data_IF_891411493062
#
_entry.id   IF_891411493062
#
_cell.length_a   1.000
_cell.length_b   1.000
_cell.length_c   1.000
_cell.angle_alpha   90.00
_cell.angle_beta   90.00
_cell.angle_gamma   90.00
#
_symmetry.space_group_name_H-M   'P 1'
#
loop_
_entity.id
_entity.type
_entity.pdbx_description
1 polymer ?
#
# COMPACT_ATOMS: atom_id res chain seq x y z
N UNK A 1 39.82 29.47 10.78
CA UNK A 1 39.18 28.33 9.95
C UNK A 1 37.67 27.66 10.56
N UNK A 2 36.52 28.26 9.89
CA UNK A 2 34.95 27.57 9.83
C UNK A 2 35.18 25.99 9.63
N UNK A 3 35.49 25.07 10.33
CA UNK A 3 35.52 23.84 10.51
C UNK A 3 33.41 23.27 9.91
N UNK A 4 33.80 22.43 8.71
CA UNK A 4 33.57 21.90 8.03
C UNK A 4 32.31 20.82 8.68
N UNK A 5 31.27 21.73 9.12
CA UNK A 5 29.56 21.13 9.16
C UNK A 5 29.69 19.29 8.59
N UNK A 6 29.89 18.52 9.45
CA UNK A 6 29.82 16.99 8.65
C UNK A 6 28.43 16.91 8.20
N UNK A 7 28.07 16.96 7.07
CA UNK A 7 26.97 16.29 6.04
C UNK A 7 26.54 15.39 6.87
N UNK A 8 25.49 15.01 7.74
CA UNK A 8 24.81 14.32 8.31
C UNK A 8 24.81 13.24 6.99
N UNK A 9 24.89 12.06 6.98
CA UNK A 9 24.85 10.72 5.76
C UNK A 9 23.19 10.67 5.95
N UNK A 10 22.81 11.67 4.63
CA UNK A 10 21.18 11.15 4.40
C UNK A 10 20.57 10.37 4.73
N UNK A 11 19.83 9.92 6.14
CA UNK A 11 18.96 8.95 6.51
C UNK A 11 18.06 9.34 5.50
N UNK A 12 17.85 8.13 4.38
CA UNK A 12 16.89 8.17 3.30
C UNK A 12 15.70 8.12 4.17
N UNK A 13 14.34 9.36 4.41
CA UNK A 13 13.82 9.53 4.76
C UNK A 13 12.51 8.72 4.02
N UNK A 14 12.13 7.60 5.42
CA UNK A 14 11.36 6.22 4.43
C UNK A 14 9.98 7.44 4.74
N UNK A 15 9.30 7.34 3.02
CA UNK A 15 8.86 8.19 3.24
C UNK A 15 6.90 6.97 2.88
N UNK A 16 6.37 7.08 4.11
CA UNK A 16 5.37 6.37 4.33
C UNK A 16 4.00 6.66 3.02
N UNK A 17 3.87 5.74 2.50
CA UNK A 17 2.74 5.89 1.64
C UNK A 17 0.99 5.22 2.41
N UNK A 18 0.35 6.05 2.46
CA UNK A 18 -1.36 5.51 2.90
C UNK A 18 -1.81 5.30 1.32
N UNK A 19 -2.06 3.90 1.22
CA UNK A 19 -3.42 3.63 0.36
C UNK A 19 -4.92 3.37 1.21
N UNK A 20 -6.11 4.32 0.74
CA UNK A 20 -7.53 3.70 0.75
C UNK A 20 -7.79 2.78 -0.17
N UNK A 21 -8.04 1.55 0.29
CA UNK A 21 -8.52 0.44 -0.19
C UNK A 21 -9.87 0.28 0.14
N UNK A 22 -10.29 -0.54 -1.00
CA UNK A 22 -11.89 -1.03 -0.76
C UNK A 22 -11.25 -2.97 -1.15
N UNK A 23 -11.86 -3.36 -0.10
CA UNK A 23 -11.82 -5.23 -0.70
C UNK A 23 -13.14 -6.08 -0.29
N UNK A 24 -13.05 -7.26 -1.65
CA UNK A 24 -14.32 -8.24 -1.53
C UNK A 24 -14.18 -9.08 -1.35
N UNK A 25 -14.57 -9.87 -0.45
CA UNK A 25 -15.11 -11.34 -0.99
C UNK A 25 -16.03 -11.60 -1.63
N UNK A 26 -16.29 -12.54 -2.71
CA UNK A 26 -17.20 -13.10 -3.46
C UNK A 26 -17.44 -14.85 -3.39
N UNK A 27 -18.64 -14.70 -3.48
CA UNK A 27 -18.89 -16.37 -3.76
C UNK A 27 -18.83 -16.66 -5.05
N UNK A 28 -19.02 -18.30 -5.46
CA UNK A 28 -17.96 -18.92 -6.34
C UNK A 28 -19.32 -17.97 -7.76
N UNK A 29 -20.28 -17.62 -7.33
CA UNK A 29 -20.75 -17.09 -8.59
C UNK A 29 -20.25 -15.29 -9.06
N UNK A 30 -19.33 -15.41 -7.99
CA UNK A 30 -18.75 -13.91 -8.36
C UNK A 30 -19.81 -12.43 -7.47
N UNK A 31 -20.73 -13.43 -6.60
CA UNK A 31 -21.49 -12.38 -5.84
C UNK A 31 -20.90 -12.27 -4.52
N UNK A 32 -20.52 -10.51 -4.44
CA UNK A 32 -20.03 -9.83 -3.19
C UNK A 32 -20.70 -10.09 -1.96
N UNK A 33 -20.07 -11.47 -1.05
CA UNK A 33 -20.65 -11.72 0.07
C UNK A 33 -19.85 -11.38 1.13
N UNK A 34 -18.96 -10.32 1.42
CA UNK A 34 -18.68 -9.35 2.21
C UNK A 34 -17.39 -8.13 1.50
N UNK A 35 -17.30 -6.82 2.11
CA UNK A 35 -16.90 -5.94 1.68
C UNK A 35 -16.86 -5.22 2.97
N UNK A 36 -15.33 -4.18 2.44
CA UNK A 36 -15.39 -3.02 3.79
C UNK A 36 -13.91 -1.94 2.80
N UNK A 37 -13.77 -1.18 3.39
CA UNK A 37 -12.54 -0.01 3.56
C UNK A 37 -11.20 -0.03 4.43
N UNK A 38 -10.17 -0.04 4.24
CA UNK A 38 -8.91 0.13 5.07
C UNK A 38 -8.39 0.76 4.34
N UNK A 39 -7.19 1.50 5.34
CA UNK A 39 -5.81 2.35 5.31
C UNK A 39 -4.73 1.03 5.51
N UNK A 40 -3.83 1.84 4.29
CA UNK A 40 -2.70 1.03 4.63
C UNK A 40 -1.24 1.71 4.30
N UNK A 41 -0.39 1.50 5.35
CA UNK A 41 0.52 2.33 5.20
C UNK A 41 1.66 1.25 4.83
N UNK A 42 2.67 1.66 3.68
CA UNK A 42 3.51 1.19 3.11
C UNK A 42 5.02 1.85 2.70
N UNK A 43 6.15 1.26 3.25
CA UNK A 43 7.53 1.84 3.48
C UNK A 43 8.10 1.82 1.92
N UNK A 44 7.31 1.69 0.75
CA UNK A 44 8.13 1.34 -0.65
C UNK A 44 8.48 2.60 -1.13
N UNK A 45 8.96 2.64 -1.94
CA UNK A 45 8.75 4.56 -3.36
C UNK A 45 7.11 4.15 -3.93
N UNK A 46 6.69 5.75 -4.15
CA UNK A 46 5.56 5.89 -4.07
C UNK A 46 5.22 4.96 -5.26
N UNK A 47 3.48 4.35 -5.17
CA UNK A 47 3.07 4.19 -6.60
C UNK A 47 2.67 5.00 -7.59
N UNK A 48 3.26 4.19 -8.67
CA UNK A 48 3.51 5.38 -10.36
C UNK A 48 2.87 3.99 -11.74
N UNK A 49 2.55 4.38 -12.22
CA UNK A 49 2.41 3.85 -13.43
C UNK A 49 3.34 2.35 -13.89
N UNK A 50 4.64 2.93 -13.33
CA UNK A 50 5.53 1.80 -13.81
C UNK A 50 5.60 0.76 -12.65
N UNK A 51 4.95 0.92 -11.22
CA UNK A 51 4.99 0.26 -10.21
C UNK A 51 3.57 -0.42 -9.65
N UNK A 52 2.74 -0.10 -9.81
CA UNK A 52 1.26 0.00 -9.45
C UNK A 52 0.77 -1.66 -8.93
N UNK A 53 1.35 -2.16 -10.00
CA UNK A 53 1.16 -3.54 -9.99
C UNK A 53 1.68 -4.42 -9.20
N UNK A 54 3.03 -3.89 -8.51
CA UNK A 54 3.48 -4.05 -7.44
C UNK A 54 3.11 -4.30 -6.18
N UNK A 55 2.53 -3.41 -5.89
CA UNK A 55 1.71 -2.60 -4.61
C UNK A 55 -0.01 -3.57 -4.74
N UNK A 56 -0.51 -3.42 -5.97
CA UNK A 56 -1.69 -4.03 -6.09
C UNK A 56 -1.36 -5.64 -4.98
N UNK A 57 -0.62 -6.06 -5.63
CA UNK A 57 -0.20 -7.70 -5.11
C UNK A 57 0.53 -7.40 -3.94
N UNK A 58 1.63 -6.64 -3.61
CA UNK A 58 1.58 -6.82 -2.14
C UNK A 58 0.27 -6.63 -1.23
N UNK A 59 -0.88 -5.72 -1.58
CA UNK A 59 -1.85 -5.02 -1.05
C UNK A 59 -2.66 -6.55 -0.61
N UNK A 60 -2.61 -7.18 -1.77
CA UNK A 60 -3.33 -8.56 -1.75
C UNK A 60 -2.84 -9.25 -1.02
N UNK A 61 -1.70 -9.38 -0.70
CA UNK A 61 -1.21 -10.83 0.01
C UNK A 61 -1.31 -10.34 1.38
N UNK A 62 -0.48 -8.76 1.49
CA UNK A 62 -1.12 -8.71 3.45
C UNK A 62 -2.62 -8.82 3.70
N UNK A 63 -3.82 -8.09 2.63
CA UNK A 63 -4.94 -8.95 3.02
C UNK A 63 -5.07 -9.65 3.76
N UNK A 64 -4.56 -10.73 2.36
CA UNK A 64 -5.07 -12.36 2.71
C UNK A 64 -4.50 -13.23 3.89
N UNK A 65 -3.18 -12.51 4.68
CA UNK A 65 -2.77 -12.91 5.39
C UNK A 65 -3.67 -12.67 6.48
N UNK A 66 -4.06 -11.44 6.58
CA UNK A 66 -5.47 -11.37 7.61
C UNK A 66 -6.38 -11.98 7.34
N UNK A 67 -7.00 -11.85 6.12
CA UNK A 67 -8.33 -12.98 5.84
C UNK A 67 -8.28 -12.91 4.28
N UNK A 68 -8.23 -14.41 4.75
CA UNK A 68 -7.90 -15.27 3.22
C UNK A 68 -9.27 -15.40 2.61
N UNK A 69 -10.48 -14.99 2.96
CA UNK A 69 -11.59 -14.79 1.95
C UNK A 69 -11.20 -13.39 1.13
N UNK A 70 -10.57 -12.50 1.32
CA UNK A 70 -10.56 -11.57 0.11
C UNK A 70 -10.06 -12.03 -0.87
N UNK A 71 -10.40 -11.52 -2.01
CA UNK A 71 -10.48 -12.07 -3.53
C UNK A 71 -10.10 -11.14 -4.39
N UNK A 72 -10.54 -10.13 -3.86
CA UNK A 72 -9.81 -8.57 -4.54
C UNK A 72 -9.97 -7.60 -3.72
N UNK A 73 -8.63 -6.92 -4.47
CA UNK A 73 -8.55 -5.25 -3.74
C UNK A 73 -8.43 -3.94 -4.77
N UNK A 74 -9.37 -3.14 -4.60
CA UNK A 74 -9.45 -1.95 -5.37
C UNK A 74 -8.58 -0.97 -4.84
N UNK A 75 -7.40 0.01 -5.16
CA UNK A 75 -6.86 0.84 -4.96
C UNK A 75 -7.54 1.95 -5.45
N UNK A 76 -8.33 2.82 -4.07
CA UNK A 76 -8.91 3.83 -4.50
C UNK A 76 -9.06 5.52 -4.35
N UNK A 77 -7.77 5.32 -3.92
CA UNK A 77 -6.75 6.99 -3.44
C UNK A 77 -5.40 6.46 -3.03
N UNK A 78 -4.71 7.04 -3.58
CA UNK A 78 -3.01 7.12 -3.15
C UNK A 78 -2.53 8.45 -2.73
N UNK A 79 -2.54 8.72 -1.64
CA UNK A 79 -1.81 9.89 -1.14
C UNK A 79 -0.51 9.66 -0.57
N UNK A 80 0.08 10.71 -1.16
CA UNK A 80 1.43 11.31 -0.14
C UNK A 80 1.29 12.03 0.98
N UNK A 81 1.46 11.35 1.99
CA UNK A 81 1.69 12.19 3.62
C UNK A 81 3.27 12.87 3.28
#
# INVERSE_FOLDING_TARGET
MLGRSSCASAEEIKMNYTYYTYYEGCDCNGSVIFNGNSGFVTQSVPANQNNIDNHVDWLLKDTKDKNNKVVRIVIKHITRL
#
